data_IF_719716657430
#
_entry.id   IF_719716657430
#
_cell.length_a   1.000
_cell.length_b   1.000
_cell.length_c   1.000
_cell.angle_alpha   90.00
_cell.angle_beta   90.00
_cell.angle_gamma   90.00
#
_symmetry.space_group_name_H-M   'P 1'
#
loop_
_entity.id
_entity.type
_entity.pdbx_description
1 polymer ?
#
# COMPACT_ATOMS: atom_id res chain seq x y z
N UNK A 1 10.51 -20.92 10.53
CA UNK A 1 9.97 -20.04 9.71
C UNK A 1 9.32 -18.90 10.41
N UNK A 2 9.91 -18.13 10.51
CA UNK A 2 9.03 -16.91 10.89
C UNK A 2 8.62 -16.06 9.86
N UNK A 3 6.96 -15.76 9.97
CA UNK A 3 6.39 -15.27 9.46
C UNK A 3 6.63 -13.59 9.95
N UNK A 4 6.54 -12.72 9.54
CA UNK A 4 6.48 -11.14 9.74
C UNK A 4 4.41 -10.62 9.77
N UNK A 5 4.43 -10.28 10.60
CA UNK A 5 3.09 -10.31 11.29
C UNK A 5 2.70 -8.70 10.07
N UNK A 6 1.76 -8.37 9.38
CA UNK A 6 1.89 -7.76 8.61
C UNK A 6 0.05 -7.01 9.52
N UNK A 7 0.39 -5.05 10.00
CA UNK A 7 -0.44 -4.46 10.56
C UNK A 7 -0.96 -3.74 9.59
N UNK A 8 -2.55 -3.21 9.82
CA UNK A 8 -3.06 -2.39 8.92
C UNK A 8 -3.97 -1.64 10.11
N UNK A 9 -3.66 -0.45 10.41
CA UNK A 9 -3.83 0.48 11.42
C UNK A 9 -3.35 0.37 12.56
N UNK A 10 -2.84 -0.47 12.88
CA UNK A 10 -2.08 -1.13 14.02
C UNK A 10 -2.85 -1.79 14.63
N UNK A 11 -3.57 -2.67 13.67
CA UNK A 11 -4.32 -3.69 14.31
C UNK A 11 -3.85 -5.22 13.11
N UNK A 12 -3.57 -6.29 13.61
CA UNK A 12 -3.13 -8.01 12.81
C UNK A 12 -3.80 -7.53 11.62
N UNK A 13 -3.16 -7.54 10.23
CA UNK A 13 -4.29 -7.68 8.77
C UNK A 13 -5.05 -9.10 9.13
N UNK A 14 -4.49 -10.41 9.49
CA UNK A 14 -5.25 -11.54 9.64
C UNK A 14 -6.40 -11.45 10.65
N UNK A 15 -6.05 -11.65 11.57
CA UNK A 15 -7.02 -11.26 12.68
C UNK A 15 -8.20 -10.71 12.88
N UNK A 16 -7.60 -8.82 12.85
CA UNK A 16 -8.92 -7.95 12.72
C UNK A 16 -9.51 -8.25 11.29
N UNK A 17 -8.42 -8.04 10.78
CA UNK A 17 -9.29 -7.25 9.16
C UNK A 17 -9.88 -8.54 8.44
N UNK A 18 -8.91 -10.08 8.81
CA UNK A 18 -8.98 -10.78 7.71
C UNK A 18 -8.57 -11.05 6.35
N UNK A 19 -7.18 -10.44 6.05
CA UNK A 19 -6.83 -9.44 4.98
C UNK A 19 -5.18 -10.82 5.31
N UNK A 20 -4.82 -11.17 3.86
CA UNK A 20 -3.30 -11.68 3.55
C UNK A 20 -3.45 -11.46 2.34
N UNK A 21 -2.28 -11.26 1.91
CA UNK A 21 -1.57 -10.67 1.21
C UNK A 21 -0.27 -11.78 0.51
N UNK A 22 -0.74 -11.69 -1.27
CA UNK A 22 0.38 -12.99 -1.51
C UNK A 22 1.62 -11.96 -1.72
N UNK A 23 2.84 -12.84 -2.06
CA UNK A 23 4.21 -12.27 -1.77
C UNK A 23 4.14 -11.28 -3.14
N UNK A 24 3.46 -10.84 -4.28
CA UNK A 24 3.45 -10.20 -5.18
C UNK A 24 3.17 -8.51 -4.51
N UNK A 25 2.05 -8.42 -3.77
CA UNK A 25 1.50 -7.59 -3.28
C UNK A 25 2.54 -6.81 -2.18
N UNK A 26 3.23 -8.20 -1.54
CA UNK A 26 3.83 -7.32 -0.02
C UNK A 26 5.50 -6.85 -1.07
N UNK A 27 6.13 -7.32 -1.83
CA UNK A 27 6.81 -6.76 -3.08
C UNK A 27 6.56 -5.68 -3.65
N UNK A 28 5.84 -5.55 -3.86
CA UNK A 28 5.31 -4.07 -4.35
C UNK A 28 4.92 -2.89 -3.11
N UNK A 29 4.91 -3.24 -2.00
CA UNK A 29 4.37 -1.98 -0.78
C UNK A 29 5.99 -1.63 -0.86
N UNK A 30 7.09 -2.65 -0.48
CA UNK A 30 8.16 -2.18 -0.30
C UNK A 30 9.28 -1.91 -1.54
N UNK A 31 8.67 -1.96 -2.67
CA UNK A 31 9.59 -1.60 -3.78
C UNK A 31 10.44 -0.22 -3.77
N UNK A 32 11.67 -0.41 -4.29
CA UNK A 32 12.62 0.93 -3.66
C UNK A 32 11.39 2.11 -4.14
N UNK A 33 11.88 3.07 -4.08
CA UNK A 33 10.75 4.44 -3.91
C UNK A 33 11.95 5.43 -5.29
N UNK A 34 11.15 6.08 -6.18
CA UNK A 34 11.52 6.87 -7.21
C UNK A 34 11.94 8.02 -6.37
N UNK A 35 12.75 8.78 -7.51
CA UNK A 35 13.18 10.23 -7.52
C UNK A 35 12.58 10.92 -8.38
N UNK A 36 11.78 11.71 -7.77
CA UNK A 36 10.61 12.91 -8.42
C UNK A 36 11.72 13.97 -9.30
N UNK A 37 11.29 14.36 -10.59
CA UNK A 37 12.41 15.08 -11.16
C UNK A 37 13.67 14.82 -11.60
N UNK A 38 14.29 13.81 -11.72
CA UNK A 38 15.33 14.29 -11.44
C UNK A 38 16.04 14.30 -12.63
N UNK A 39 15.82 14.14 -13.17
CA UNK A 39 16.50 13.62 -14.50
C UNK A 39 16.35 14.97 -15.17
N UNK A 40 16.19 15.52 -15.39
CA UNK A 40 16.13 16.30 -16.45
C UNK A 40 17.05 17.07 -16.47
N UNK A 41 17.11 16.69 -16.79
CA UNK A 41 18.20 17.46 -17.03
C UNK A 41 18.36 17.53 -17.47
N UNK A 42 18.39 17.76 -18.00
CA UNK A 42 18.70 18.22 -18.14
C UNK A 42 19.29 19.05 -18.33
N UNK A 43 19.91 19.05 -18.95
CA UNK A 43 20.16 19.55 -19.01
C UNK A 43 20.86 19.84 -19.24
N UNK A 44 21.56 20.58 -19.74
CA UNK A 44 21.69 20.73 -19.71
C UNK A 44 22.44 21.88 -19.37
N UNK A 45 22.50 22.45 -19.51
CA UNK A 45 23.23 22.65 -19.35
C UNK A 45 23.85 23.75 -18.80
N UNK A 46 23.62 23.44 -19.08
CA UNK A 46 25.14 24.06 -17.95
C UNK A 46 25.12 24.00 -17.06
N UNK A 47 25.86 24.27 -17.41
CA UNK A 47 25.90 24.23 -16.65
C UNK A 47 25.49 23.88 -15.59
N UNK A 48 25.39 23.48 -15.96
CA UNK A 48 25.13 23.26 -15.18
C UNK A 48 25.39 22.62 -13.85
N UNK A 49 25.43 22.49 -13.91
CA UNK A 49 25.71 22.04 -13.17
C UNK A 49 25.37 22.44 -12.24
N UNK A 50 25.34 22.77 -11.74
CA UNK A 50 24.80 22.75 -10.74
C UNK A 50 23.54 22.23 -10.62
N UNK A 51 23.61 20.94 -10.23
CA UNK A 51 22.49 21.19 -10.31
C UNK A 51 22.33 20.54 -9.02
N UNK A 52 22.37 20.31 -8.37
CA UNK A 52 21.90 19.99 -7.65
C UNK A 52 21.19 19.92 -7.09
N UNK A 53 21.68 18.66 -6.07
CA UNK A 53 20.69 17.82 -5.96
C UNK A 53 20.37 18.05 -4.67
N UNK A 54 20.60 19.10 -4.14
CA UNK A 54 19.84 19.21 -2.95
C UNK A 54 19.09 18.60 -2.42
N UNK A 55 18.73 17.74 -1.32
CA UNK A 55 17.42 17.74 -1.21
C UNK A 55 16.40 17.19 -2.48
N UNK A 56 16.40 16.08 -3.31
CA UNK A 56 15.73 15.75 -4.14
C UNK A 56 14.54 15.40 -3.67
N UNK A 57 13.51 15.65 -3.97
CA UNK A 57 12.15 14.98 -3.75
C UNK A 57 12.18 13.58 -4.04
N UNK A 58 11.30 12.96 -3.38
CA UNK A 58 10.40 11.69 -3.50
C UNK A 58 9.60 11.62 -3.60
N UNK A 59 9.43 11.05 -4.94
CA UNK A 59 7.78 11.49 -5.60
C UNK A 59 6.57 10.85 -4.94
N UNK A 60 5.75 10.74 -5.20
CA UNK A 60 4.58 9.94 -4.38
C UNK A 60 4.42 8.77 -5.07
N UNK A 61 4.18 7.83 -4.44
CA UNK A 61 4.47 6.40 -5.26
C UNK A 61 2.48 5.44 -5.09
N UNK A 62 2.74 5.11 -6.57
CA UNK A 62 1.10 4.15 -7.01
C UNK A 62 1.42 3.16 -6.82
N UNK A 63 0.46 2.41 -6.08
CA UNK A 63 1.27 0.97 -6.29
C UNK A 63 -0.06 0.08 -6.27
N UNK A 64 -0.23 -0.97 -7.13
CA UNK A 64 -1.47 -2.40 -7.24
C UNK A 64 -0.94 -3.27 -6.40
N UNK A 65 -2.32 -3.13 -5.43
CA UNK A 65 -2.27 -4.47 -4.11
C UNK A 65 -2.87 -5.31 -4.58
N UNK A 66 -3.07 -6.38 -4.15
CA UNK A 66 -3.87 -7.44 -4.32
C UNK A 66 -3.69 -7.99 -3.06
N UNK A 67 -5.06 -8.31 -2.47
CA UNK A 67 -5.14 -8.64 -0.95
C UNK A 67 -6.74 -9.76 -0.95
N UNK A 68 -6.58 -10.03 -0.08
CA UNK A 68 -7.80 -11.19 -0.11
C UNK A 68 -8.30 -11.32 1.63
N UNK A 69 -9.56 -11.12 1.29
CA UNK A 69 -9.95 -11.08 2.43
C UNK A 69 -10.94 -12.68 2.78
N UNK A 70 -10.66 -13.07 4.02
CA UNK A 70 -11.20 -14.62 4.27
C UNK A 70 -12.04 -14.70 5.95
N UNK A 71 -13.10 -15.03 5.99
CA UNK A 71 -13.40 -15.80 7.02
C UNK A 71 -14.04 -16.92 7.43
N UNK A 72 -14.45 -17.28 8.34
CA UNK A 72 -14.72 -18.76 8.87
C UNK A 72 -16.49 -19.35 8.51
N UNK A 73 -17.08 -18.22 8.48
CA UNK A 73 -18.01 -17.88 7.80
C UNK A 73 -18.79 -16.91 7.42
N UNK A 74 -20.19 -16.60 6.74
CA UNK A 74 -20.79 -15.62 6.29
C UNK A 74 -21.17 -14.25 6.86
N UNK A 75 -21.52 -14.65 8.51
CA UNK A 75 -21.39 -13.30 9.24
C UNK A 75 -20.20 -12.90 9.34
N UNK A 76 -19.20 -13.48 9.84
CA UNK A 76 -18.07 -12.86 9.88
C UNK A 76 -17.18 -12.38 9.15
N UNK A 77 -17.36 -12.45 7.67
CA UNK A 77 -17.27 -12.40 6.36
C UNK A 77 -17.93 -10.58 6.17
N UNK A 78 -18.95 -10.80 6.46
CA UNK A 78 -19.72 -9.52 6.30
C UNK A 78 -19.18 -8.41 7.07
N UNK A 79 -19.29 -8.95 8.46
CA UNK A 79 -18.52 -7.47 9.40
C UNK A 79 -17.14 -7.11 9.00
N UNK A 80 -16.17 -8.21 8.58
CA UNK A 80 -14.77 -7.56 8.00
C UNK A 80 -14.92 -6.94 7.18
N UNK A 81 -15.84 -7.32 5.97
CA UNK A 81 -16.11 -6.41 4.56
C UNK A 81 -16.66 -5.43 4.72
N UNK A 82 -17.44 -5.04 5.93
CA UNK A 82 -17.92 -3.48 6.29
C UNK A 82 -16.75 -2.73 7.09
N UNK A 83 -16.51 -3.29 7.35
CA UNK A 83 -15.01 -2.60 8.33
C UNK A 83 -14.08 -2.27 7.28
N UNK A 84 -13.51 -3.19 6.53
CA UNK A 84 -12.64 -2.92 5.62
C UNK A 84 -13.11 -1.33 4.79
N UNK A 85 -14.34 -1.69 4.05
CA UNK A 85 -14.91 -0.71 3.48
C UNK A 85 -15.18 0.84 3.94
N UNK A 86 -15.84 0.60 5.24
CA UNK A 86 -14.96 1.66 6.12
C UNK A 86 -14.07 2.67 6.14
N UNK A 87 -13.02 1.75 5.86
CA UNK A 87 -11.16 2.23 6.31
C UNK A 87 -11.38 2.59 4.71
N UNK A 88 -11.93 2.44 3.79
CA UNK A 88 -11.52 2.77 2.15
C UNK A 88 -12.05 4.01 2.24
N UNK A 89 -13.03 3.74 3.26
CA UNK A 89 -14.30 5.47 2.56
C UNK A 89 -13.48 6.54 3.67
N UNK A 90 -12.62 6.31 4.09
CA UNK A 90 -12.03 6.95 5.30
C UNK A 90 -10.66 7.84 4.64
N UNK A 91 -10.62 6.56 3.80
CA UNK A 91 -9.47 6.99 2.90
C UNK A 91 -7.84 7.05 2.93
N UNK A 92 -7.40 7.11 4.31
CA UNK A 92 -6.22 7.34 4.54
C UNK A 92 -5.90 5.86 5.43
N UNK A 93 -5.13 4.96 5.33
CA UNK A 93 -4.82 3.88 6.29
C UNK A 93 -3.47 3.53 6.42
N UNK A 94 -2.60 2.77 7.25
CA UNK A 94 -1.18 2.58 7.04
C UNK A 94 -0.96 0.94 7.04
N UNK A 95 0.10 0.43 6.34
CA UNK A 95 -0.17 -1.04 6.63
C UNK A 95 2.01 -1.33 7.47
N UNK A 96 1.85 -1.91 8.31
CA UNK A 96 3.46 -1.84 8.75
C UNK A 96 3.46 -3.34 8.40
N UNK A 97 4.98 -3.45 7.70
CA UNK A 97 5.53 -4.46 7.63
C UNK A 97 6.88 -4.52 8.35
N UNK A 98 7.11 -5.60 8.76
CA UNK A 98 8.52 -5.40 9.45
C UNK A 98 9.05 -3.96 10.10
N UNK A 99 8.02 -3.46 11.26
CA UNK A 99 8.51 -2.31 11.48
C UNK A 99 8.62 -1.43 10.61
N UNK A 100 7.76 -1.47 9.57
CA UNK A 100 7.97 0.06 8.37
C UNK A 100 6.35 0.31 8.65
N UNK A 101 6.32 1.54 9.05
CA UNK A 101 4.92 1.53 8.84
C UNK A 101 4.99 2.86 6.94
N UNK A 102 3.78 2.21 6.63
CA UNK A 102 3.79 2.56 4.89
C UNK A 102 2.02 3.70 5.19
N UNK A 103 2.52 4.40 4.59
CA UNK A 103 1.02 5.37 4.64
C UNK A 103 0.68 5.67 3.42
N UNK A 104 -0.87 5.10 3.33
CA UNK A 104 -1.49 5.07 2.04
C UNK A 104 -2.46 5.69 1.87
N UNK A 105 -3.04 6.04 0.75
CA UNK A 105 -4.76 6.55 0.32
C UNK A 105 -4.50 5.53 -0.37
N UNK A 106 -6.39 5.40 -0.49
CA UNK A 106 -7.11 3.98 -1.15
C UNK A 106 -7.75 4.98 -1.88
N UNK A 107 -7.13 4.34 -3.35
CA UNK A 107 -7.17 5.44 -4.47
C UNK A 107 -8.79 4.65 -5.17
N UNK A 108 -9.00 3.19 -5.53
CA UNK A 108 -9.91 2.90 -6.71
C UNK A 108 -9.38 1.10 -6.29
N UNK A 109 -10.44 0.60 -6.71
CA UNK A 109 -10.39 -0.94 -6.74
C UNK A 109 -10.99 -1.59 -8.00
N UNK A 110 -9.62 -1.55 -8.81
CA UNK A 110 -9.65 -2.43 -10.00
C UNK A 110 -10.52 -3.73 -10.15
N UNK A 111 -10.60 -4.92 -9.17
CA UNK A 111 -10.81 -5.89 -9.12
C UNK A 111 -11.52 -5.96 -8.30
N UNK A 112 -13.00 -6.80 -8.12
CA UNK A 112 -12.84 -7.59 -6.84
C UNK A 112 -13.97 -8.55 -7.38
N UNK A 113 -13.67 -9.83 -6.54
CA UNK A 113 -14.29 -10.96 -6.69
C UNK A 113 -14.78 -11.15 -5.84
N UNK A 114 -15.74 -12.30 -5.07
CA UNK A 114 -15.88 -13.25 -3.95
C UNK A 114 -16.40 -14.42 -4.44
N UNK A 115 -15.90 -15.42 -3.83
CA UNK A 115 -16.28 -16.93 -3.58
C UNK A 115 -16.52 -17.29 -2.46
N UNK A 116 -17.63 -17.51 -2.29
CA UNK A 116 -18.16 -18.27 -0.53
C UNK A 116 -17.49 -17.07 0.25
N UNK A 117 -16.74 -17.67 1.22
CA UNK A 117 -16.65 -16.52 2.52
C UNK A 117 -14.77 -16.03 2.38
N UNK A 118 -14.71 -15.64 0.69
CA UNK A 118 -13.14 -15.60 0.80
C UNK A 118 -13.14 -14.91 -0.93
N UNK A 119 -12.43 -13.28 -0.41
CA UNK A 119 -12.73 -12.54 -1.80
C UNK A 119 -11.63 -11.91 -1.76
N UNK A 120 -11.52 -11.41 -3.17
CA UNK A 120 -10.12 -10.80 -4.07
C UNK A 120 -10.30 -9.23 -4.13
N UNK A 121 -9.04 -8.67 -3.76
CA UNK A 121 -9.34 -7.18 -3.73
C UNK A 121 -8.07 -7.06 -4.95
N UNK A 122 -8.07 -6.66 -6.01
CA UNK A 122 -7.07 -5.48 -6.32
C UNK A 122 -7.45 -4.46 -6.35
N UNK A 123 -6.26 -3.51 -5.66
CA UNK A 123 -6.41 -1.98 -5.19
C UNK A 123 -5.62 -1.20 -6.17
N UNK A 124 -6.33 -0.03 -6.33
CA UNK A 124 -5.09 0.64 -6.15
C UNK A 124 -4.55 1.99 -5.67
N UNK A 125 -3.18 2.32 -5.08
CA UNK A 125 -3.14 2.65 -3.42
C UNK A 125 -2.11 4.21 -3.47
N UNK A 126 -1.77 5.02 -3.01
CA UNK A 126 -1.19 6.13 -3.51
C UNK A 126 -0.32 6.72 -1.74
N UNK A 127 1.01 6.44 -1.76
CA UNK A 127 1.86 6.58 -0.68
C UNK A 127 1.98 8.21 -1.09
N UNK A 128 1.90 9.01 -0.77
CA UNK A 128 1.62 10.51 -0.77
C UNK A 128 3.00 11.08 0.05
N UNK A 129 3.48 10.26 0.78
CA UNK A 129 4.85 10.86 1.20
C UNK A 129 5.73 9.75 2.11
N UNK A 130 6.59 9.26 1.03
CA UNK A 130 7.23 7.82 1.07
C UNK A 130 8.41 8.30 2.19
N UNK A 131 8.51 9.79 2.42
CA UNK A 131 9.57 10.04 3.27
C UNK A 131 9.04 9.78 5.29
N UNK A 132 8.23 9.89 5.23
CA UNK A 132 7.39 9.56 6.75
C UNK A 132 7.01 8.44 6.83
N UNK A 133 7.80 7.50 6.27
CA UNK A 133 7.87 6.26 7.01
C UNK A 133 8.27 5.81 8.41
#
# INVERSE_FOLDING_TARGET
>A
MTEHIIYINSRDAFDFWGISFPPEAINAICAPLANKAYIENESREEHGSRIIIHNPKIAKREITVEMHLSAKDEVEFDTKYERLMLMFEIGNFSITYKDVEYKFIFQSCSQFSRVGNIAKFVLKLVEPNPKDR
#
